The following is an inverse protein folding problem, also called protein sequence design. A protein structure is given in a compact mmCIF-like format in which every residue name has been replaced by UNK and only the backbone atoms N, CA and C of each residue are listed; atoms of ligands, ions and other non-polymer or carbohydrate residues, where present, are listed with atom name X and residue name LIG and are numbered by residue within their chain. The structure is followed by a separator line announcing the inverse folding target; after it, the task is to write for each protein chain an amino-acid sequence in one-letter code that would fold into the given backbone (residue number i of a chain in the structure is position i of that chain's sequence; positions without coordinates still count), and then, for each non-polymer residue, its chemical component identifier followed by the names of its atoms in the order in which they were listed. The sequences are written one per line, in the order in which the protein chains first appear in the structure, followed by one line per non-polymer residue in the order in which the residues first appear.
data_IF_541339038721
#
_entry.id   IF_541339038721
#
_cell.length_a   1.000
_cell.length_b   1.000
_cell.length_c   1.000
_cell.angle_alpha   90.00
_cell.angle_beta   90.00
_cell.angle_gamma   90.00
#
_symmetry.space_group_name_H-M   'P 1'
#
loop_
_entity.id
_entity.type
_entity.pdbx_description
1 polymer ?
#
# COMPACT_ATOMS: atom_id res chain seq x y z
N UNK A 1 13.45 -10.53 2.74
CA UNK A 1 12.65 -11.29 1.91
C UNK A 1 11.61 -10.76 1.36
N UNK A 2 10.93 -11.13 0.61
CA UNK A 2 10.41 -10.37 -0.66
C UNK A 2 8.87 -10.84 0.16
N UNK A 3 7.51 -10.07 0.38
CA UNK A 3 6.61 -10.35 0.48
C UNK A 3 5.97 -11.13 -1.20
N UNK A 4 6.66 -10.89 -1.95
CA UNK A 4 6.98 -12.04 -3.20
C UNK A 4 7.62 -13.51 -2.56
N UNK A 5 8.61 -13.24 -2.13
CA UNK A 5 9.25 -14.87 -1.89
C UNK A 5 8.18 -15.49 -0.75
N UNK A 6 7.37 -14.46 0.05
CA UNK A 6 6.89 -15.16 0.99
C UNK A 6 5.29 -15.72 0.35
N UNK A 7 4.88 -15.23 -0.80
CA UNK A 7 3.13 -15.47 -1.19
C UNK A 7 3.95 -16.84 -2.12
N UNK A 8 3.69 -17.99 -1.76
CA UNK A 8 4.27 -19.09 -2.21
C UNK A 8 3.15 -19.53 -3.48
N UNK A 9 3.37 -18.60 -4.62
CA UNK A 9 2.19 -18.78 -6.13
C UNK A 9 2.20 -19.87 -6.55
N UNK A 10 3.03 -20.99 -6.11
CA UNK A 10 2.84 -22.42 -6.61
C UNK A 10 3.11 -22.24 -8.36
N UNK A 11 3.03 -21.26 -9.40
CA UNK A 11 2.39 -21.31 -10.40
C UNK A 11 3.05 -20.33 -10.63
N UNK A 12 3.80 -19.81 -12.10
CA UNK A 12 4.32 -18.64 -12.66
C UNK A 12 3.12 -17.78 -13.20
N UNK A 13 2.18 -18.29 -14.25
CA UNK A 13 0.94 -17.64 -14.12
C UNK A 13 0.23 -17.04 -13.14
N UNK A 14 0.47 -17.26 -12.47
CA UNK A 14 -0.01 -16.78 -10.88
C UNK A 14 0.58 -15.86 -10.58
N UNK A 15 2.08 -15.72 -10.26
CA UNK A 15 2.87 -14.51 -10.17
C UNK A 15 3.00 -13.51 -11.12
N UNK A 16 2.92 -14.15 -12.49
CA UNK A 16 2.44 -13.13 -13.84
C UNK A 16 1.10 -12.18 -13.60
N UNK A 17 -0.05 -12.78 -12.83
CA UNK A 17 -1.21 -12.02 -12.57
C UNK A 17 -1.02 -11.06 -11.60
N UNK A 18 -0.34 -11.55 -9.85
CA UNK A 18 0.11 -10.60 -9.18
C UNK A 18 0.65 -9.76 -9.52
N UNK A 19 1.92 -9.60 -10.26
CA UNK A 19 2.61 -8.40 -10.37
C UNK A 19 1.56 -7.79 -11.80
N UNK A 20 1.16 -8.07 -12.33
CA UNK A 20 0.65 -7.09 -13.35
C UNK A 20 -0.78 -6.32 -12.72
N UNK A 21 -1.43 -6.84 -11.92
CA UNK A 21 -2.54 -6.10 -11.00
C UNK A 21 -1.50 -5.24 -10.23
N UNK A 22 -0.61 -5.36 -9.22
CA UNK A 22 0.28 -5.09 -8.21
C UNK A 22 0.59 -3.90 -9.08
N UNK A 23 0.94 -3.65 -10.50
CA UNK A 23 1.71 -2.83 -10.78
C UNK A 23 0.67 -1.55 -11.63
N UNK A 24 -0.54 -1.92 -11.45
CA UNK A 24 -1.20 -1.36 -12.25
C UNK A 24 -2.50 -0.66 -10.99
N UNK A 25 -2.35 -1.41 -9.71
CA UNK A 25 -3.32 -0.51 -8.53
C UNK A 25 -4.65 -1.55 -8.72
N UNK A 26 -5.51 -0.63 -9.70
CA UNK A 26 -7.09 -1.73 -10.23
C UNK A 26 -6.86 -1.47 -11.14
N UNK A 27 -7.19 -3.00 -11.94
CA UNK A 27 -7.64 -3.14 -12.97
C UNK A 27 -8.38 -4.33 -13.30
N UNK A 28 -9.21 -3.86 -15.01
CA UNK A 28 -10.44 -5.41 -15.35
C UNK A 28 -9.87 -6.32 -15.37
N UNK A 29 -10.72 -7.38 -15.24
CA UNK A 29 -9.99 -8.96 -15.59
C UNK A 29 -9.51 -9.04 -17.06
N UNK A 30 -10.64 -8.54 -17.89
CA UNK A 30 -9.96 -8.48 -19.02
C UNK A 30 -8.93 -7.59 -19.76
N UNK A 31 -8.71 -6.48 -19.08
CA UNK A 31 -6.96 -6.04 -19.46
C UNK A 31 -5.88 -7.01 -18.86
N UNK A 32 -6.23 -7.33 -18.17
CA UNK A 32 -5.04 -7.81 -17.23
C UNK A 32 -4.92 -9.33 -17.87
N UNK A 33 -5.67 -9.86 -18.40
CA UNK A 33 -5.88 -11.22 -18.86
C UNK A 33 -5.33 -11.03 -20.81
N UNK A 34 -5.57 -9.92 -21.46
CA UNK A 34 -5.22 -9.78 -22.45
C UNK A 34 -3.72 -9.08 -22.56
N UNK A 35 -3.34 -7.84 -21.56
CA UNK A 35 -2.07 -8.22 -21.03
C UNK A 35 -1.06 -9.29 -21.11
N UNK A 36 -1.45 -10.20 -20.25
CA UNK A 36 -0.91 -11.49 -20.11
C UNK A 36 -1.05 -12.38 -21.04
N UNK A 37 -1.58 -12.07 -21.92
CA UNK A 37 -1.72 -12.86 -23.20
C UNK A 37 -2.51 -14.50 -22.72
N UNK A 38 -3.32 -14.22 -22.05
CA UNK A 38 -3.06 -15.76 -20.87
C UNK A 38 -4.70 -16.04 -22.15
N UNK A 39 -4.96 -17.52 -21.74
CA UNK A 39 -6.74 -17.92 -21.97
C UNK A 39 -7.55 -17.98 -21.09
N UNK A 40 -8.67 -17.35 -21.61
CA UNK A 40 -9.68 -16.88 -20.31
C UNK A 40 -10.16 -18.00 -19.23
N UNK A 41 -9.61 -18.74 -19.62
CA UNK A 41 -10.31 -20.31 -18.73
C UNK A 41 -8.83 -20.48 -17.58
N UNK A 42 -7.76 -20.54 -17.99
CA UNK A 42 -6.28 -20.53 -17.78
C UNK A 42 -6.41 -19.55 -16.90
N UNK A 43 -6.19 -17.96 -17.06
CA UNK A 43 -6.29 -16.85 -16.31
C UNK A 43 -7.80 -16.90 -15.26
N UNK A 44 -8.84 -16.79 -15.55
CA UNK A 44 -9.86 -17.73 -14.51
C UNK A 44 -9.55 -18.36 -13.48
N UNK A 45 -8.44 -19.23 -13.91
CA UNK A 45 -8.25 -20.28 -12.83
C UNK A 45 -7.11 -19.37 -11.46
N UNK A 46 -6.54 -18.47 -12.17
CA UNK A 46 -5.06 -18.11 -11.49
C UNK A 46 -5.94 -16.79 -10.53
N UNK A 47 -6.52 -16.55 -11.08
CA UNK A 47 -7.45 -15.37 -10.47
C UNK A 47 -8.53 -16.01 -9.55
N UNK A 48 -8.94 -17.19 -9.59
CA UNK A 48 -9.86 -18.06 -8.33
C UNK A 48 -9.07 -18.27 -7.20
N UNK A 49 -7.95 -18.56 -7.61
CA UNK A 49 -6.45 -19.24 -6.73
C UNK A 49 -6.31 -17.89 -5.97
N UNK A 50 -5.87 -17.12 -6.43
CA UNK A 50 -4.94 -15.61 -5.97
C UNK A 50 -6.65 -14.64 -4.90
N UNK A 51 -7.48 -15.00 -5.11
CA UNK A 51 -8.89 -14.46 -4.39
C UNK A 51 -9.14 -15.64 -3.22
N UNK A 52 -8.99 -16.76 -3.25
CA UNK A 52 -9.14 -17.79 -2.53
C UNK A 52 -8.26 -17.42 -1.48
N UNK A 53 -7.35 -17.92 -2.00
CA UNK A 53 -5.78 -17.41 -0.71
C UNK A 53 -5.20 -15.85 -0.90
N UNK A 54 -6.81 -15.03 -0.46
CA UNK A 54 -6.64 -13.80 -0.10
C UNK A 54 -5.58 -12.86 -0.49
N UNK A 55 -5.07 -13.27 -1.82
CA UNK A 55 -4.09 -12.37 -2.22
C UNK A 55 -4.50 -11.50 -3.20
N UNK A 56 -5.37 -11.81 -4.19
CA UNK A 56 -6.43 -10.59 -4.48
C UNK A 56 -7.91 -10.38 -3.50
N UNK A 57 -8.50 -9.16 -4.42
CA UNK A 57 -9.95 -9.30 -4.16
C UNK A 57 -10.64 -8.26 -5.75
N UNK A 58 -11.28 -8.10 -5.47
CA UNK A 58 -12.68 -7.36 -6.86
C UNK A 58 -13.35 -6.29 -6.39
N UNK A 59 -13.15 -5.56 -6.91
CA UNK A 59 -14.56 -4.26 -6.38
C UNK A 59 -15.24 -3.86 -7.04
N UNK A 60 -16.76 -3.55 -6.24
CA UNK A 60 -17.87 -3.68 -6.90
C UNK A 60 -17.82 -3.41 -8.39
N UNK A 61 -17.01 -2.60 -9.10
CA UNK A 61 -16.71 -2.94 -10.82
C UNK A 61 -16.48 -3.98 -11.33
N UNK A 62 -16.31 -5.14 -10.51
CA UNK A 62 -15.56 -6.47 -11.01
C UNK A 62 -13.86 -6.05 -11.21
N UNK A 63 -12.82 -5.26 -10.93
CA UNK A 63 -11.48 -5.06 -11.10
C UNK A 63 -10.88 -5.70 -10.06
N UNK A 64 -9.65 -5.88 -10.38
CA UNK A 64 -9.13 -6.94 -9.83
C UNK A 64 -8.01 -6.12 -8.91
N UNK A 65 -7.90 -6.17 -7.62
CA UNK A 65 -6.69 -5.61 -7.01
C UNK A 65 -6.15 -6.30 -5.52
N UNK A 66 -5.03 -5.77 -5.13
CA UNK A 66 -4.35 -6.47 -3.92
C UNK A 66 -5.33 -6.43 -2.96
N UNK A 67 -5.59 -7.69 -2.22
CA UNK A 67 -6.21 -8.19 -0.69
C UNK A 67 -5.58 -7.04 0.35
N UNK A 68 -6.31 -6.09 0.69
CA UNK A 68 -5.54 -5.82 2.11
C UNK A 68 -6.26 -6.24 3.65
N UNK A 69 -5.21 -6.91 4.80
CA UNK A 69 -5.79 -7.45 5.45
C UNK A 69 -6.98 -5.92 5.90
N UNK A 70 -8.24 -6.43 6.06
CA UNK A 70 -9.17 -5.31 6.81
C UNK A 70 -8.80 -5.52 8.73
N UNK A 71 -8.56 -6.56 8.65
CA UNK A 71 -8.81 -6.60 10.43
C UNK A 71 -8.27 -6.19 11.08
N UNK A 72 -6.54 -5.37 10.11
CA UNK A 72 -5.39 -4.74 10.71
C UNK A 72 -5.54 -3.38 10.65
N UNK A 73 -7.01 -2.91 10.62
CA UNK A 73 -7.65 -1.75 11.19
C UNK A 73 -7.55 -1.17 12.79
N UNK A 74 -6.98 -0.14 13.04
CA UNK A 74 -6.55 0.23 14.59
C UNK A 74 -7.52 1.64 14.78
N UNK A 75 -8.04 1.27 15.89
CA UNK A 75 -9.62 2.44 16.11
C UNK A 75 -8.83 3.35 17.61
N UNK A 76 -8.41 4.70 17.30
CA UNK A 76 -8.32 5.31 18.40
C UNK A 76 -9.53 7.14 18.69
N UNK A 77 -8.87 7.44 19.84
CA UNK A 77 -9.92 8.49 20.38
C UNK A 77 -8.54 9.34 21.28
N UNK A 78 -8.75 10.23 21.06
CA UNK A 78 -7.38 11.38 21.50
C UNK A 78 -8.22 12.71 21.02
N UNK A 79 -8.23 13.51 22.82
CA UNK A 79 -8.99 14.87 22.84
C UNK A 79 -10.29 14.92 21.65
N UNK A 80 -11.44 13.93 22.39
CA UNK A 80 -12.49 13.87 21.30
C UNK A 80 -12.62 13.89 19.38
N UNK A 81 -11.30 13.28 19.37
CA UNK A 81 -10.75 12.86 17.41
C UNK A 81 -11.25 11.24 17.38
N UNK A 82 -11.83 11.26 17.08
CA UNK A 82 -12.28 9.71 16.95
C UNK A 82 -11.32 9.33 14.88
N UNK A 83 -10.22 8.50 15.43
CA UNK A 83 -9.83 8.04 14.20
C UNK A 83 -9.23 6.50 13.83
N UNK A 84 -8.99 6.18 12.65
CA UNK A 84 -8.79 5.25 12.55
C UNK A 84 -7.40 5.14 11.75
N UNK A 85 -6.70 3.75 12.01
CA UNK A 85 -5.19 3.90 11.00
C UNK A 85 -5.47 2.56 10.40
N UNK A 86 -4.74 2.52 9.56
CA UNK A 86 -5.24 0.89 8.18
C UNK A 86 -4.09 1.41 7.18
N UNK A 87 -4.18 0.02 6.64
CA UNK A 87 -2.97 0.86 5.57
C UNK A 87 -3.97 0.51 4.20
N UNK A 88 -3.01 1.75 3.98
CA UNK A 88 -3.86 2.77 2.38
C UNK A 88 -4.56 1.84 1.46
N UNK A 89 -5.82 2.10 0.85
CA UNK A 89 -5.93 1.46 -0.68
C UNK A 89 -5.84 1.89 -1.61
N UNK A 90 -6.07 1.59 -2.95
CA UNK A 90 -5.81 2.49 -4.04
C UNK A 90 -6.71 3.37 -4.32
N UNK A 91 -7.86 3.75 -3.66
CA UNK A 91 -9.04 4.37 -3.46
C UNK A 91 -8.78 5.67 -2.90
N UNK A 92 -7.69 5.41 -1.50
CA UNK A 92 -6.84 6.40 -1.14
C UNK A 92 -6.17 7.26 -1.53
N UNK A 93 -5.83 6.92 -2.49
CA UNK A 93 -4.65 7.49 -3.26
C UNK A 93 -4.95 8.86 -3.40
N UNK A 94 -5.87 9.94 -3.92
CA UNK A 94 -6.49 10.58 -4.14
C UNK A 94 -6.53 11.64 -2.89
N UNK A 95 -7.01 10.98 -1.59
CA UNK A 95 -6.49 11.91 -0.06
C UNK A 95 -5.05 11.82 0.47
N UNK A 96 -4.21 10.91 0.21
CA UNK A 96 -2.85 11.05 0.52
C UNK A 96 -2.52 12.08 -0.21
N UNK A 97 -2.65 12.41 -1.96
CA UNK A 97 -1.72 12.89 -2.71
C UNK A 97 -2.36 14.39 -2.17
N UNK A 98 -3.63 14.76 -1.68
CA UNK A 98 -4.42 15.66 -1.17
C UNK A 98 -3.55 16.12 0.31
N UNK A 99 -3.87 15.25 0.92
CA UNK A 99 -2.88 15.68 2.13
C UNK A 99 -1.57 15.53 1.95
N UNK A 100 -0.86 15.65 1.09
CA UNK A 100 0.81 15.51 0.94
C UNK A 100 1.04 17.23 0.44
N UNK A 101 0.09 17.73 -0.58
CA UNK A 101 -0.25 19.11 -1.51
C UNK A 101 -0.48 19.97 -0.18
N UNK A 102 -1.02 19.65 0.58
CA UNK A 102 -1.27 20.45 1.74
C UNK A 102 -0.52 20.78 3.24
N UNK A 103 0.34 19.60 3.28
CA UNK A 103 1.24 19.54 3.95
C UNK A 103 2.50 20.42 3.21
N UNK A 104 2.80 20.59 1.78
CA UNK A 104 4.03 21.03 1.46
C UNK A 104 3.49 22.79 1.15
N UNK A 105 2.33 22.70 0.89
CA UNK A 105 2.09 24.45 1.02
C UNK A 105 2.41 25.44 2.66
N UNK A 106 1.92 24.62 3.79
CA UNK A 106 2.12 25.12 4.90
C UNK A 106 3.81 25.09 5.05
N UNK A 107 4.81 24.57 4.09
CA UNK A 107 6.05 24.87 4.14
C UNK A 107 7.39 24.57 4.09
N UNK A 108 7.18 22.91 4.88
CA UNK A 108 8.03 22.04 5.34
C UNK A 108 9.00 20.84 4.49
N UNK A 109 8.32 20.51 3.46
CA UNK A 109 8.21 18.94 2.87
C UNK A 109 8.87 18.89 1.77
N UNK A 110 10.02 18.83 1.28
CA UNK A 110 10.28 18.86 -0.35
C UNK A 110 10.70 17.09 -0.34
N UNK A 111 10.19 15.99 0.71
CA UNK A 111 10.30 14.96 0.12
C UNK A 111 9.24 14.48 -0.15
N UNK A 112 7.68 14.96 1.11
CA UNK A 112 6.52 14.44 0.20
C UNK A 112 6.25 15.20 -0.80
N UNK A 113 6.94 16.43 -1.62
CA UNK A 113 6.59 16.83 -2.90
C UNK A 113 6.66 15.58 -3.89
N UNK A 114 7.99 15.38 -3.93
CA UNK A 114 8.49 13.92 -4.91
C UNK A 114 7.77 12.78 -4.61
N UNK A 115 7.45 12.47 -3.47
CA UNK A 115 6.49 10.74 -3.30
C UNK A 115 4.90 11.56 -3.76
N UNK A 116 4.48 12.86 -3.72
CA UNK A 116 3.04 12.84 -4.25
C UNK A 116 3.23 13.03 -5.94
N UNK A 117 4.15 13.57 -6.22
CA UNK A 117 4.87 13.75 -7.86
C UNK A 117 4.86 11.69 -8.20
N UNK A 118 5.64 11.37 -7.90
CA UNK A 118 5.66 9.90 -8.08
C UNK A 118 4.56 9.28 -7.95
N UNK A 119 3.82 8.91 -6.93
CA UNK A 119 2.65 8.81 -6.84
C UNK A 119 1.57 8.77 -7.94
N UNK A 120 1.11 10.29 -8.24
CA UNK A 120 0.56 10.94 -9.52
C UNK A 120 0.84 10.48 -10.95
N UNK A 121 2.03 10.19 -11.02
CA UNK A 121 2.99 10.24 -12.26
C UNK A 121 2.65 8.09 -12.36
N UNK A 122 2.80 7.87 -11.33
CA UNK A 122 2.55 6.18 -11.41
C UNK A 122 1.52 5.71 -11.21
N UNK A 123 0.36 6.75 -10.78
CA UNK A 123 -1.05 5.97 -10.40
C UNK A 123 -1.17 4.80 -9.47
N UNK A 124 -0.04 4.60 -8.85
CA UNK A 124 -0.24 3.07 -8.02
C UNK A 124 0.51 3.43 -6.65
N UNK A 125 -0.47 3.35 -5.23
CA UNK A 125 -0.17 3.65 -3.77
C UNK A 125 1.58 2.04 -3.74
N UNK A 126 0.58 0.68 -3.68
CA UNK A 126 1.55 -0.31 -3.28
C UNK A 126 1.90 -0.55 -4.73
N UNK A 127 3.58 -1.24 -3.78
CA UNK A 127 4.86 -1.37 -4.97
C UNK A 127 5.61 -2.86 -4.25
N UNK A 128 5.47 -3.46 -4.88
CA UNK A 128 6.45 -5.00 -4.25
C UNK A 128 7.05 -5.88 -5.33
N UNK A 129 8.17 -5.13 -5.46
CA UNK A 129 8.78 -6.25 -6.83
C UNK A 129 10.84 -6.04 -6.31
N UNK A 130 11.06 -6.93 -7.11
CA UNK A 130 12.76 -7.33 -7.00
C UNK A 130 13.50 -5.85 -6.53
N UNK A 131 13.20 -5.10 -7.11
CA UNK A 131 14.26 -3.93 -6.21
C UNK A 131 13.26 -2.81 -5.27
N UNK A 132 12.15 -2.48 -4.96
CA UNK A 132 11.65 -1.81 -3.86
C UNK A 132 10.12 -2.40 -3.41
N UNK A 133 10.27 -2.22 -2.08
CA UNK A 133 8.80 -2.64 -1.87
C UNK A 133 8.31 -1.40 -0.75
N UNK A 134 7.10 -0.73 -1.32
CA UNK A 134 6.98 0.58 -0.70
C UNK A 134 5.26 0.42 -0.68
N UNK A 135 4.80 1.23 0.47
CA UNK A 135 3.53 0.77 1.13
C UNK A 135 3.38 2.32 1.88
N UNK A 136 1.52 2.79 1.88
CA UNK A 136 1.06 3.49 2.95
C UNK A 136 0.31 3.05 3.56
N UNK A 137 0.40 3.95 5.01
CA UNK A 137 -0.47 3.84 5.86
C UNK A 137 -1.48 5.09 6.45
N UNK A 138 -2.63 5.25 6.33
CA UNK A 138 -3.53 6.35 6.63
C UNK A 138 -4.21 6.44 8.13
N UNK A 139 -4.53 7.81 8.38
CA UNK A 139 -5.12 7.85 9.42
C UNK A 139 -6.64 8.45 8.64
N UNK A 140 -7.63 8.01 8.85
CA UNK A 140 -8.81 8.55 8.68
C UNK A 140 -9.88 9.20 9.86
N UNK A 141 -10.69 10.56 9.60
CA UNK A 141 -11.70 10.75 10.27
C UNK A 141 -12.88 10.66 9.70
N UNK A 142 -14.14 10.19 9.69
CA UNK A 142 -15.14 9.61 9.13
C UNK A 142 -14.76 9.12 7.80
N UNK A 143 -13.48 8.46 7.61
CA UNK A 143 -13.67 7.75 6.10
C UNK A 143 -12.44 9.09 5.16
N UNK A 144 -12.29 9.95 5.43
CA UNK A 144 -11.95 11.11 5.27
C UNK A 144 -10.41 10.92 5.38
N UNK A 145 -9.41 11.14 4.28
CA UNK A 145 -7.82 11.02 4.85
C UNK A 145 -7.06 12.31 5.28
N UNK A 146 -6.47 12.53 6.83
CA UNK A 146 -6.36 13.35 7.46
C UNK A 146 -4.36 13.07 7.52
N UNK A 147 -4.06 12.27 7.44
CA UNK A 147 -2.73 12.03 7.68
C UNK A 147 -2.04 10.70 6.86
N UNK A 148 -0.95 10.64 6.92
CA UNK A 148 -0.52 9.40 5.90
C UNK A 148 1.31 8.97 6.13
N UNK A 149 1.48 7.93 6.41
CA UNK A 149 3.40 7.43 6.60
C UNK A 149 3.37 6.57 5.20
N UNK A 150 4.46 7.28 4.65
CA UNK A 150 4.86 6.28 3.24
C UNK A 150 6.00 5.59 4.14
N UNK A 151 6.15 4.06 3.55
CA UNK A 151 7.84 3.61 3.62
C UNK A 151 8.02 2.83 2.75
N UNK A 152 9.42 3.01 2.43
CA UNK A 152 9.44 2.50 1.15
C UNK A 152 11.33 1.58 1.67
N UNK A 153 11.44 0.35 1.20
CA UNK A 153 12.31 -0.06 1.82
C UNK A 153 13.10 -0.99 0.14
N UNK A 154 14.21 -0.11 0.21
CA UNK A 154 14.76 -1.07 -1.28
C UNK A 154 15.35 -2.76 -0.68
N UNK A 155 14.97 -3.29 -1.45
CA UNK A 155 14.99 -5.02 -1.91
C UNK A 155 16.44 -5.25 -1.91
N UNK A 156 17.25 -4.37 -2.43
CA UNK A 156 18.66 -4.04 -2.69
C UNK A 156 19.17 -4.91 -1.34
N UNK A 157 20.23 -6.22 -1.74
CA UNK A 157 20.54 -7.20 -0.31
C UNK A 157 21.57 -5.86 0.91
N UNK A 158 22.27 -5.29 0.00
CA UNK A 158 23.35 -4.32 0.86
C UNK A 158 22.67 -3.16 1.31
N UNK A 159 21.33 -3.00 1.29
CA UNK A 159 20.07 -1.62 1.76
C UNK A 159 19.30 -1.88 2.31
N UNK A 160 19.02 -3.83 2.65
CA UNK A 160 17.85 -4.05 3.45
C UNK A 160 17.65 -3.78 4.92
N UNK A 161 18.42 -3.06 5.02
CA UNK A 161 18.42 -3.09 6.88
C UNK A 161 18.16 -1.14 6.75
N UNK A 162 18.15 -0.61 5.92
CA UNK A 162 17.18 0.63 5.58
C UNK A 162 16.01 0.81 5.20
N UNK A 163 15.20 1.94 5.93
CA UNK A 163 13.80 1.91 4.63
C UNK A 163 14.17 3.60 4.85
N UNK A 164 13.19 3.93 4.01
CA UNK A 164 12.75 5.64 3.52
C UNK A 164 11.24 5.62 4.44
N UNK A 165 10.70 6.56 5.62
CA UNK A 165 9.69 6.91 5.85
C UNK A 165 9.96 8.28 5.66
N UNK A 166 8.07 8.70 5.20
CA UNK A 166 7.65 10.13 5.61
C UNK A 166 6.48 10.03 5.66
N UNK A 167 6.29 11.01 6.70
CA UNK A 167 4.98 10.79 7.53
C UNK A 167 4.64 12.49 7.56
N UNK A 168 2.92 12.79 7.48
CA UNK A 168 2.51 14.21 7.61
C UNK A 168 1.15 13.82 7.93
N UNK A 169 0.22 14.86 8.46
CA UNK A 169 -0.91 14.46 8.73
C UNK A 169 -1.71 16.62 8.60
N UNK A 170 -2.65 16.71 8.62
CA UNK A 170 -3.52 17.83 8.10
C UNK A 170 -3.12 18.73 9.19
N UNK A 171 -2.99 19.79 9.05
CA UNK A 171 -2.68 20.81 10.46
C UNK A 171 -3.92 20.99 11.18
N UNK A 172 -4.98 20.69 11.42
CA UNK A 172 -6.15 20.42 12.03
C UNK A 172 -6.05 19.66 13.14
N UNK A 173 -5.50 18.48 12.39
CA UNK A 173 -5.54 17.52 13.20
C UNK A 173 -4.19 17.29 13.82
N UNK A 174 -2.78 17.97 13.82
CA UNK A 174 -2.22 18.11 14.21
C UNK A 174 -2.49 18.37 16.15
N UNK A 175 -0.94 17.75 16.78
CA UNK A 175 -1.71 17.43 17.91
C UNK A 175 -2.18 16.52 18.81
N UNK A 176 -3.35 15.46 18.03
CA UNK A 176 -3.82 14.62 18.75
C UNK A 176 -3.00 12.87 18.41
N UNK A 177 -2.13 13.17 18.84
CA UNK A 177 -1.22 12.12 18.67
C UNK A 177 -1.37 11.11 17.15
N UNK A 178 -1.94 11.75 15.91
CA UNK A 178 -1.77 11.00 14.81
C UNK A 178 -0.77 10.12 14.22
N UNK A 179 0.04 11.67 14.40
CA UNK A 179 1.25 11.17 13.63
C UNK A 179 2.31 10.46 14.13
N UNK A 180 2.53 10.05 15.70
CA UNK A 180 2.96 9.00 16.62
C UNK A 180 2.62 7.52 16.46
N UNK A 181 0.84 7.89 16.42
CA UNK A 181 0.21 6.47 16.09
C UNK A 181 1.11 5.85 14.73
N UNK A 182 0.41 6.52 13.55
CA UNK A 182 1.39 6.06 12.26
C UNK A 182 2.92 5.45 12.18
N UNK A 183 3.65 6.65 12.58
CA UNK A 183 4.82 5.86 12.95
C UNK A 183 4.84 4.72 13.77
N UNK A 184 4.95 4.46 14.74
CA UNK A 184 3.99 2.71 15.38
C UNK A 184 3.94 2.20 14.38
N UNK A 185 2.55 1.99 13.99
CA UNK A 185 2.20 1.57 12.49
C UNK A 185 3.07 0.79 11.77
N UNK A 186 3.49 1.83 11.19
CA UNK A 186 4.78 1.90 10.29
C UNK A 186 6.24 0.65 10.55
N UNK A 187 6.30 1.13 12.22
CA UNK A 187 7.65 0.65 13.06
C UNK A 187 6.96 -1.18 13.04
N UNK A 188 6.12 -1.32 13.38
CA UNK A 188 5.53 -3.02 13.69
C UNK A 188 5.47 -3.42 12.43
N UNK A 189 5.01 -3.16 11.48
CA UNK A 189 5.17 -3.49 10.22
C UNK A 189 6.17 -3.46 9.22
N UNK A 190 7.49 -3.04 9.65
CA UNK A 190 8.90 -3.44 9.64
C UNK A 190 9.44 -4.06 10.03
N UNK A 191 9.47 -4.46 12.07
CA UNK A 191 9.74 -5.07 12.62
C UNK A 191 9.33 -6.80 12.23
N UNK A 192 7.73 -6.65 11.75
CA UNK A 192 7.71 -8.23 11.21
C UNK A 192 8.40 -8.57 10.05
N UNK A 193 8.39 -7.89 9.29
CA UNK A 193 9.28 -7.66 7.58
C UNK A 193 10.93 -8.38 8.61
N UNK A 194 11.12 -7.83 9.26
CA UNK A 194 13.03 -8.30 9.58
C UNK A 194 12.65 -9.84 10.83
N UNK A 195 11.82 -9.51 11.37
CA UNK A 195 11.43 -10.80 11.94
C UNK A 195 11.65 -12.44 11.07
N UNK A 196 11.17 -12.49 10.22
CA UNK A 196 10.87 -13.58 9.15
C UNK A 196 11.76 -13.76 8.44
N UNK A 197 13.00 -12.82 8.24
CA UNK A 197 14.44 -12.99 7.59
C UNK A 197 14.96 -14.25 7.54
N UNK A 198 15.09 -15.38 7.17
CA UNK A 198 15.97 -16.34 7.50
C UNK A 198 17.60 -15.93 8.04
N UNK A 199 17.92 -16.79 9.20
CA UNK A 199 19.38 -16.28 9.73
C UNK A 199 20.08 -17.56 8.77
#
# INVERSE_FOLDING_TARGET
MELTEQLEFGHRGRKDVYEYVESHGDVSQAQARDALNMEPREFGHHVAILKRDGILTETEEGHLQIAYDEAAQEEYEEDEVEYTIRQARQADMTGIVGVMRSAIEAGTYVVAESVADMIDHEEVLLRHNELESRMFFVACVENDVVGWVHLEHPEMEKLSHTAELTVGVLDEYQGHGIGSHLLQRSEEHTSELQSHAPI
#
